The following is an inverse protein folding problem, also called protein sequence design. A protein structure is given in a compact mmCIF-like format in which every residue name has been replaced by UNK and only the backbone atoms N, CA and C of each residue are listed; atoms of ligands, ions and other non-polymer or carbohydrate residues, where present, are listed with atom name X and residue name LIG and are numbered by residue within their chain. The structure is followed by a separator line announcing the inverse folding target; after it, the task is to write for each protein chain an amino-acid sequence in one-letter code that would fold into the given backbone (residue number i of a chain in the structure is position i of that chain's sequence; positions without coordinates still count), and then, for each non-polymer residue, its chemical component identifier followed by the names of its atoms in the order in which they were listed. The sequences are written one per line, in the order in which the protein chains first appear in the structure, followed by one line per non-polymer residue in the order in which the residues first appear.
data_IF_266488867935
#
_entry.id   IF_266488867935
#
_cell.length_a   1.000
_cell.length_b   1.000
_cell.length_c   1.000
_cell.angle_alpha   90.00
_cell.angle_beta   90.00
_cell.angle_gamma   90.00
#
_symmetry.space_group_name_H-M   'P 1'
#
loop_
_entity.id
_entity.type
_entity.pdbx_description
1 polymer ?
#
# COMPACT_ATOMS: atom_id res chain seq x y z
N UNK A 1 3.84 -3.83 -31.36
CA UNK A 1 4.33 -5.58 -31.30
C UNK A 1 3.42 -5.94 -30.94
N UNK A 2 3.04 -6.95 -31.45
CA UNK A 2 2.14 -8.33 -31.76
C UNK A 2 3.05 -9.53 -30.92
N UNK A 3 3.77 -9.65 -30.19
CA UNK A 3 4.55 -10.30 -29.16
C UNK A 3 3.08 -11.45 -28.77
N UNK A 4 2.11 -11.63 -28.26
CA UNK A 4 0.60 -11.89 -28.01
C UNK A 4 0.67 -13.24 -28.71
N UNK A 5 0.65 -12.59 -30.09
CA UNK A 5 0.48 -13.85 -31.66
C UNK A 5 1.38 -14.62 -31.08
N UNK A 6 2.86 -14.05 -30.98
CA UNK A 6 4.18 -15.20 -30.58
C UNK A 6 4.47 -15.89 -29.59
N UNK A 7 3.50 -15.68 -28.36
CA UNK A 7 3.18 -16.50 -27.22
C UNK A 7 2.03 -17.28 -27.42
N UNK A 8 1.36 -17.17 -28.04
CA UNK A 8 0.80 -17.93 -28.52
C UNK A 8 0.78 -19.37 -29.50
N UNK A 9 1.06 -18.94 -30.59
CA UNK A 9 1.98 -19.97 -31.58
C UNK A 9 2.90 -20.76 -31.00
N UNK A 10 4.12 -20.24 -30.56
CA UNK A 10 4.95 -20.94 -28.87
C UNK A 10 4.10 -21.89 -28.27
N UNK A 11 2.76 -21.39 -27.95
CA UNK A 11 1.92 -21.73 -26.48
C UNK A 11 0.91 -23.52 -27.47
N UNK A 12 0.66 -23.28 -29.05
CA UNK A 12 0.21 -23.87 -29.54
C UNK A 12 0.88 -25.37 -30.23
N UNK A 13 2.49 -24.70 -30.05
CA UNK A 13 3.60 -25.91 -30.60
C UNK A 13 4.19 -26.21 -29.81
N UNK A 14 4.50 -25.93 -28.79
CA UNK A 14 5.49 -26.14 -27.91
C UNK A 14 4.88 -26.97 -26.55
N UNK A 15 5.24 -27.80 -25.84
CA UNK A 15 4.66 -28.43 -24.69
C UNK A 15 5.84 -27.18 -23.24
N UNK A 16 5.27 -25.52 -23.51
CA UNK A 16 6.06 -25.21 -22.79
C UNK A 16 5.52 -24.46 -21.61
N UNK A 17 5.97 -23.46 -20.20
CA UNK A 17 5.19 -22.80 -19.59
C UNK A 17 5.59 -21.47 -19.67
N UNK A 18 4.78 -20.32 -20.07
CA UNK A 18 5.57 -19.10 -20.44
C UNK A 18 5.00 -18.22 -19.53
N UNK A 19 5.79 -17.35 -19.05
CA UNK A 19 5.64 -16.06 -17.89
C UNK A 19 6.20 -14.93 -18.60
N UNK A 20 5.25 -13.73 -18.22
CA UNK A 20 5.42 -12.92 -19.07
C UNK A 20 5.30 -11.87 -17.53
N UNK A 21 6.28 -10.74 -17.85
CA UNK A 21 6.37 -10.00 -16.33
C UNK A 21 6.52 -8.58 -17.11
N UNK A 22 6.04 -7.34 -16.09
CA UNK A 22 5.86 -6.47 -16.25
C UNK A 22 5.56 -5.40 -15.40
N UNK A 23 5.77 -4.08 -15.54
CA UNK A 23 6.17 -3.03 -14.30
C UNK A 23 4.70 -2.80 -14.09
N UNK A 24 3.50 -3.02 -14.85
CA UNK A 24 1.89 -2.35 -14.73
C UNK A 24 1.07 -2.96 -15.10
N UNK A 25 -0.02 -3.12 -14.39
CA UNK A 25 -1.11 -4.54 -14.34
C UNK A 25 -1.97 -3.93 -15.69
N UNK A 26 -1.61 -2.88 -16.14
CA UNK A 26 -2.05 -3.06 -17.87
C UNK A 26 -1.63 -4.14 -18.60
N UNK A 27 -0.35 -3.91 -18.38
CA UNK A 27 0.13 -5.29 -19.39
C UNK A 27 -0.44 -6.26 -19.59
N UNK A 28 -1.67 -6.78 -18.95
CA UNK A 28 -1.95 -8.08 -18.89
C UNK A 28 -3.56 -7.51 -19.14
N UNK A 29 -4.16 -6.12 -18.84
CA UNK A 29 -5.29 -6.10 -19.86
C UNK A 29 -5.33 -5.25 -21.00
N UNK A 30 -6.83 -5.20 -21.35
CA UNK A 30 -6.53 -4.79 -23.20
C UNK A 30 -6.39 -5.92 -24.21
N UNK A 31 -5.59 -5.63 -25.15
CA UNK A 31 -5.69 -6.50 -26.32
C UNK A 31 -4.97 -8.21 -25.51
N UNK A 32 -3.86 -8.02 -24.86
CA UNK A 32 -3.61 -9.27 -23.95
C UNK A 32 -4.33 -9.68 -23.33
N UNK A 33 -5.10 -9.22 -23.01
CA UNK A 33 -6.13 -10.18 -22.14
C UNK A 33 -7.58 -10.64 -23.33
N UNK A 34 -7.99 -10.11 -24.07
CA UNK A 34 -8.89 -10.37 -25.34
C UNK A 34 -7.77 -11.69 -25.75
N UNK A 35 -6.91 -11.67 -26.43
CA UNK A 35 -5.76 -12.51 -26.76
C UNK A 35 -5.67 -13.90 -26.10
N UNK A 36 -5.07 -13.65 -24.93
CA UNK A 36 -4.44 -14.51 -23.64
C UNK A 36 -6.21 -15.13 -22.91
N UNK A 37 -7.43 -14.68 -23.10
CA UNK A 37 -8.26 -14.35 -21.97
C UNK A 37 -8.38 -15.95 -21.36
N UNK A 38 -8.76 -16.40 -20.45
CA UNK A 38 -8.99 -17.91 -19.81
C UNK A 38 -7.55 -18.55 -19.94
N UNK A 39 -6.92 -18.39 -20.44
CA UNK A 39 -5.23 -19.21 -20.27
C UNK A 39 -4.19 -18.42 -19.70
N UNK A 40 -4.53 -17.39 -18.46
CA UNK A 40 -3.54 -17.25 -17.49
C UNK A 40 -4.08 -16.90 -16.62
N UNK A 41 -2.92 -16.94 -15.52
CA UNK A 41 -2.72 -16.52 -13.89
C UNK A 41 -1.88 -15.47 -14.08
N UNK A 42 -2.49 -14.27 -13.21
CA UNK A 42 -1.90 -13.11 -13.01
C UNK A 42 -1.38 -13.38 -11.72
N UNK A 43 0.02 -13.08 -11.16
CA UNK A 43 0.28 -13.38 -9.84
C UNK A 43 1.10 -11.49 -9.83
N UNK A 44 0.43 -10.99 -8.84
CA UNK A 44 1.51 -9.77 -8.28
C UNK A 44 2.46 -10.20 -7.31
N UNK A 45 3.70 -9.44 -7.32
CA UNK A 45 4.51 -9.85 -6.88
C UNK A 45 5.21 -8.18 -6.37
N UNK A 46 5.22 -8.71 -4.68
CA UNK A 46 5.00 -7.47 -4.04
C UNK A 46 6.46 -7.32 -3.78
N UNK A 47 7.43 -6.29 -3.24
CA UNK A 47 8.36 -5.97 -2.25
C UNK A 47 8.04 -6.58 -1.14
N UNK A 48 9.31 -6.69 -0.70
CA UNK A 48 9.49 -7.54 0.11
C UNK A 48 8.61 -7.63 1.89
N UNK A 49 7.88 -8.16 1.89
CA UNK A 49 6.83 -7.98 3.31
C UNK A 49 8.10 -7.73 4.77
N UNK A 50 7.96 -7.53 5.63
CA UNK A 50 8.85 -7.89 7.17
C UNK A 50 9.62 -9.13 7.24
N UNK A 51 8.48 -10.30 6.97
CA UNK A 51 9.40 -11.22 7.52
C UNK A 51 10.37 -11.94 6.41
N UNK A 52 9.58 -11.83 5.11
CA UNK A 52 10.51 -11.67 4.18
C UNK A 52 12.09 -11.13 4.02
N UNK A 53 11.75 -9.86 4.31
CA UNK A 53 12.81 -8.68 4.78
C UNK A 53 13.92 -9.32 5.88
N UNK A 54 13.39 -9.90 7.24
CA UNK A 54 14.03 -10.35 7.86
C UNK A 54 14.69 -11.50 7.73
N UNK A 55 14.53 -12.57 6.59
CA UNK A 55 14.86 -13.46 5.81
C UNK A 55 15.60 -13.61 5.10
N UNK A 56 15.58 -12.45 4.36
CA UNK A 56 16.61 -11.92 3.40
C UNK A 56 17.88 -11.40 3.80
N UNK A 57 17.75 -11.22 5.40
CA UNK A 57 19.09 -9.98 5.61
C UNK A 57 19.99 -11.55 6.55
N UNK A 58 19.80 -12.77 7.09
CA UNK A 58 20.19 -13.91 7.41
C UNK A 58 20.75 -13.60 8.19
N UNK A 59 20.33 -12.90 9.54
CA UNK A 59 20.78 -12.25 11.20
C UNK A 59 20.18 -13.50 11.59
N UNK A 60 21.71 -14.58 12.47
CA UNK A 60 21.31 -15.05 13.21
C UNK A 60 20.55 -14.90 14.65
N UNK A 61 21.11 -13.77 15.04
CA UNK A 61 20.77 -13.29 16.37
C UNK A 61 19.63 -11.37 15.86
N UNK A 62 18.56 -11.59 15.09
CA UNK A 62 18.27 -10.33 15.07
C UNK A 62 17.79 -9.44 15.99
N UNK A 63 17.83 -8.73 15.93
CA UNK A 63 17.40 -7.30 16.71
C UNK A 63 16.07 -6.81 15.79
N UNK A 64 15.30 -7.25 15.84
CA UNK A 64 13.73 -7.07 15.18
C UNK A 64 13.47 -5.21 15.22
N UNK A 65 13.86 -4.95 16.45
CA UNK A 65 13.52 -3.39 16.59
C UNK A 65 14.52 -2.66 15.65
N UNK A 66 15.80 -2.94 15.00
CA UNK A 66 16.06 -2.01 14.58
C UNK A 66 16.14 -2.78 13.18
N UNK A 67 15.65 -3.78 12.83
CA UNK A 67 15.39 -4.15 11.13
C UNK A 67 13.99 -3.76 11.07
N UNK A 68 13.02 -3.30 12.18
CA UNK A 68 11.56 -2.70 11.66
C UNK A 68 12.05 -0.98 11.36
N UNK A 69 13.18 -0.56 12.00
CA UNK A 69 13.63 0.66 11.81
C UNK A 69 13.83 0.75 10.72
N UNK A 70 14.55 -0.16 9.85
CA UNK A 70 15.48 -0.07 8.86
C UNK A 70 14.43 -0.11 7.84
N UNK A 71 13.42 -1.34 7.98
CA UNK A 71 12.37 -1.59 6.84
C UNK A 71 11.35 -0.31 6.74
N UNK A 72 10.77 0.62 8.03
CA UNK A 72 10.34 1.51 8.20
C UNK A 72 10.99 2.81 6.91
N UNK A 73 12.26 2.51 7.30
CA UNK A 73 12.88 3.81 6.53
C UNK A 73 13.16 3.59 4.89
N UNK A 74 13.56 2.49 4.70
CA UNK A 74 14.09 1.81 3.22
C UNK A 74 13.03 0.93 2.45
N UNK A 75 12.04 0.23 3.41
CA UNK A 75 11.46 -0.34 2.70
C UNK A 75 11.79 -1.92 2.38
N UNK A 76 11.16 -2.63 1.29
CA UNK A 76 11.52 -3.96 1.05
C UNK A 76 11.89 -3.95 -0.36
N UNK A 77 12.16 -3.19 -1.34
CA UNK A 77 12.64 -3.50 -2.62
C UNK A 77 13.52 -3.92 -2.68
N UNK A 78 14.34 -5.44 -3.29
CA UNK A 78 15.16 -6.35 -3.20
C UNK A 78 16.28 -5.81 -2.93
N UNK A 79 16.90 -4.44 -4.35
CA UNK A 79 17.90 -4.36 -4.68
C UNK A 79 18.28 -3.15 -3.58
N UNK A 80 17.38 -2.62 -2.39
CA UNK A 80 17.72 -1.59 -1.84
C UNK A 80 17.80 -2.28 -0.13
N UNK A 81 17.08 -3.26 -0.18
CA UNK A 81 17.36 -4.37 0.80
C UNK A 81 19.16 -5.30 0.76
N UNK A 82 19.65 -5.13 -0.39
CA UNK A 82 20.95 -5.80 -0.24
C UNK A 82 21.99 -4.75 -0.24
N UNK A 83 21.67 -3.66 -0.60
CA UNK A 83 22.41 -2.11 -0.62
C UNK A 83 23.03 -2.32 0.64
N UNK A 84 24.71 -2.12 1.20
CA UNK A 84 25.60 -2.24 2.25
C UNK A 84 25.36 -1.07 3.05
N UNK A 85 25.21 0.05 2.78
CA UNK A 85 24.91 1.43 3.24
C UNK A 85 23.68 2.41 2.48
N UNK A 86 23.84 3.30 3.53
CA UNK A 86 22.62 4.22 3.94
C UNK A 86 22.39 5.15 2.33
N UNK A 87 23.43 5.79 1.84
CA UNK A 87 24.15 5.90 0.36
C UNK A 87 23.72 5.72 -0.53
N UNK A 88 23.64 4.72 -1.06
CA UNK A 88 23.39 3.79 -1.80
C UNK A 88 22.25 3.22 -2.06
N UNK A 89 21.45 2.67 -0.82
CA UNK A 89 20.34 2.46 -0.45
C UNK A 89 19.20 4.02 -0.86
N UNK A 90 19.77 5.23 -0.81
CA UNK A 90 18.99 6.39 -1.65
C UNK A 90 19.25 6.31 -2.98
N UNK A 91 20.50 6.23 -3.02
CA UNK A 91 20.92 6.33 -4.64
C UNK A 91 19.28 5.56 -5.77
N UNK A 92 19.78 4.21 -5.17
CA UNK A 92 18.79 3.26 -5.90
C UNK A 92 17.44 3.51 -5.96
N UNK A 93 17.06 3.67 -4.28
CA UNK A 93 15.72 4.51 -4.04
C UNK A 93 14.69 5.77 -5.15
N UNK A 94 15.63 6.46 -5.10
CA UNK A 94 15.87 7.70 -6.33
C UNK A 94 15.69 7.45 -7.79
N UNK A 95 16.97 5.59 -8.43
CA UNK A 95 16.89 5.50 -9.41
C UNK A 95 15.57 5.06 -9.93
N UNK A 96 14.95 4.41 -8.81
CA UNK A 96 13.64 3.28 -9.45
C UNK A 96 12.76 4.09 -8.91
N UNK A 97 12.67 5.22 -8.54
CA UNK A 97 11.68 6.17 -8.24
C UNK A 97 11.39 7.30 -9.73
N UNK A 98 12.68 7.91 -9.80
CA UNK A 98 12.85 8.50 -11.51
C UNK A 98 12.79 7.44 -12.59
N UNK A 99 13.05 6.31 -12.62
CA UNK A 99 13.41 5.22 -14.01
C UNK A 99 11.55 4.84 -13.76
N UNK A 100 11.19 4.24 -13.21
CA UNK A 100 10.10 3.35 -13.47
C UNK A 100 8.89 4.34 -13.12
N UNK A 101 9.01 5.03 -12.18
CA UNK A 101 7.44 5.62 -12.09
C UNK A 101 7.56 6.70 -13.05
N UNK A 102 8.41 7.59 -13.13
CA UNK A 102 8.16 8.86 -13.64
C UNK A 102 8.27 8.10 -14.90
N UNK A 103 9.31 7.83 -15.63
CA UNK A 103 9.49 7.29 -17.17
C UNK A 103 8.69 6.82 -17.74
N UNK A 104 7.94 5.47 -17.32
CA UNK A 104 7.32 4.19 -17.06
C UNK A 104 5.68 4.78 -17.52
N UNK A 105 5.75 5.63 -16.49
CA UNK A 105 4.11 6.21 -16.06
C UNK A 105 3.98 7.35 -16.97
N UNK A 106 5.13 8.05 -18.10
CA UNK A 106 4.96 9.24 -18.98
C UNK A 106 4.90 8.69 -20.34
N UNK A 107 5.95 7.62 -20.62
CA UNK A 107 5.81 7.26 -21.48
C UNK A 107 4.73 6.40 -22.56
N UNK A 108 4.55 5.68 -21.22
CA UNK A 108 2.89 4.85 -21.32
C UNK A 108 1.35 5.52 -21.71
N UNK A 109 1.18 6.55 -21.04
CA UNK A 109 0.29 7.13 -20.99
C UNK A 109 -0.01 8.22 -21.40
N UNK A 110 1.10 8.92 -22.57
CA UNK A 110 0.70 9.81 -23.07
C UNK A 110 0.23 11.58 -22.76
N UNK A 111 1.29 11.31 -21.45
CA UNK A 111 1.00 12.32 -20.50
C UNK A 111 1.34 14.20 -20.90
N UNK A 112 0.40 14.43 -20.90
CA UNK A 112 0.41 16.06 -21.75
C UNK A 112 1.38 17.37 -20.65
N UNK A 113 1.64 16.86 -19.05
CA UNK A 113 2.33 17.13 -18.22
C UNK A 113 2.68 16.69 -17.58
N UNK A 114 4.26 15.91 -17.56
CA UNK A 114 4.86 15.54 -16.81
C UNK A 114 5.52 15.57 -15.43
N UNK A 115 5.45 17.36 -15.08
CA UNK A 115 5.63 17.99 -13.95
C UNK A 115 4.57 18.06 -13.27
N UNK A 116 3.28 18.20 -13.65
CA UNK A 116 1.81 18.24 -12.86
C UNK A 116 1.71 16.73 -12.71
N UNK A 117 1.99 15.26 -13.42
CA UNK A 117 2.56 13.93 -12.79
C UNK A 117 3.03 13.79 -11.71
N UNK A 118 4.87 14.23 -11.31
CA UNK A 118 5.14 14.40 -10.47
C UNK A 118 4.81 14.97 -9.35
N UNK A 119 4.26 16.06 -9.25
CA UNK A 119 3.27 16.89 -8.36
C UNK A 119 2.65 16.03 -7.62
N UNK A 120 1.50 15.43 -8.43
CA UNK A 120 0.72 14.79 -8.16
C UNK A 120 0.70 13.22 -7.28
N UNK A 121 2.07 12.49 -7.84
CA UNK A 121 2.78 11.35 -7.41
C UNK A 121 3.02 11.75 -5.80
N UNK A 122 4.20 13.04 -5.92
CA UNK A 122 4.75 13.73 -4.77
C UNK A 122 3.38 13.51 -3.45
N UNK A 123 2.44 14.39 -4.02
CA UNK A 123 1.44 14.57 -3.49
C UNK A 123 0.68 13.30 -2.49
N UNK A 124 0.59 12.26 -3.25
CA UNK A 124 0.01 10.64 -3.19
C UNK A 124 0.72 9.98 -2.21
N UNK A 125 1.88 9.93 -2.66
CA UNK A 125 3.35 9.53 -1.67
C UNK A 125 3.39 10.48 -0.50
N UNK A 126 3.60 11.37 -0.68
CA UNK A 126 3.75 11.86 0.78
C UNK A 126 2.47 11.93 1.70
N UNK A 127 1.21 11.96 1.41
CA UNK A 127 -0.26 10.99 1.87
C UNK A 127 -0.78 10.14 1.58
N UNK A 128 0.10 8.81 1.82
CA UNK A 128 0.13 7.76 2.05
C UNK A 128 -0.94 7.57 3.51
N UNK A 129 -2.02 6.55 3.16
CA UNK A 129 -2.82 6.32 4.24
C UNK A 129 -3.81 7.54 4.47
N UNK A 130 -3.57 8.62 4.44
CA UNK A 130 -4.60 9.84 4.25
C UNK A 130 -5.66 9.99 3.24
N UNK A 131 -6.80 10.38 3.46
CA UNK A 131 -8.01 10.20 2.50
C UNK A 131 -7.59 11.55 1.43
N UNK A 132 -8.24 10.94 0.45
CA UNK A 132 -7.44 12.12 -1.38
C UNK A 132 -8.64 12.08 -1.56
N UNK A 133 -8.64 13.35 -2.12
CA UNK A 133 -9.77 14.11 -3.45
C UNK A 133 -8.81 14.47 -4.42
N UNK A 134 -9.23 14.11 -5.78
CA UNK A 134 -8.63 14.73 -6.48
C UNK A 134 -9.06 16.03 -7.17
N UNK A 135 -10.40 16.37 -6.36
CA UNK A 135 -11.04 18.08 -6.84
C UNK A 135 -9.91 18.91 -5.47
N UNK A 136 -9.24 18.12 -3.95
CA UNK A 136 -8.73 18.97 -3.60
C UNK A 136 -7.16 19.27 -4.16
N UNK A 137 -6.36 17.86 -4.79
CA UNK A 137 -5.35 18.05 -5.07
C UNK A 137 -5.05 19.26 -6.62
N UNK A 138 -6.23 19.03 -7.52
CA UNK A 138 -6.47 20.11 -8.31
C UNK A 138 -6.73 21.84 -7.68
N UNK A 139 -7.52 21.67 -7.03
CA UNK A 139 -7.29 22.94 -5.99
C UNK A 139 -6.04 23.84 -5.90
N UNK A 140 -5.35 22.99 -4.86
CA UNK A 140 -4.31 23.13 -4.16
C UNK A 140 -3.05 23.37 -5.49
N UNK A 141 -2.96 22.21 -6.39
CA UNK A 141 -2.09 22.43 -7.83
C UNK A 141 -2.28 23.88 -8.42
N UNK A 142 -3.49 24.09 -8.65
CA UNK A 142 -4.17 25.37 -9.30
C UNK A 142 -3.52 26.86 -8.62
N UNK A 143 -3.82 26.78 -6.97
CA UNK A 143 -3.27 27.77 -6.14
C UNK A 143 -1.70 27.86 -6.31
N UNK A 144 -1.09 26.58 -6.48
CA UNK A 144 0.59 27.45 -6.29
C UNK A 144 1.14 27.09 -8.52
N UNK A 145 0.25 27.45 -8.77
CA UNK A 145 0.80 27.97 -10.34
C UNK A 145 0.25 26.97 -11.64
N UNK A 146 0.24 25.58 -11.06
CA UNK A 146 0.20 24.85 -11.82
C UNK A 146 -1.47 24.15 -12.50
N UNK A 147 -1.84 25.22 -13.18
CA UNK A 147 -3.51 24.86 -13.92
C UNK A 147 -3.84 23.60 -13.91
N UNK A 148 -4.66 23.13 -13.28
CA UNK A 148 -4.88 21.37 -14.12
C UNK A 148 -6.72 21.27 -13.44
N UNK A 149 -7.40 20.26 -14.24
CA UNK A 149 -8.54 20.18 -13.95
C UNK A 149 -8.45 18.81 -13.35
N UNK A 150 -9.39 18.47 -12.18
CA UNK A 150 -9.88 17.33 -11.17
C UNK A 150 -9.87 15.93 -12.14
N UNK A 151 -10.43 16.18 -13.65
CA UNK A 151 -10.64 14.65 -14.41
C UNK A 151 -9.32 14.50 -14.38
N UNK A 152 -8.27 15.47 -14.81
CA UNK A 152 -6.82 15.25 -15.58
C UNK A 152 -6.33 14.37 -14.07
N UNK A 153 -6.49 15.00 -13.05
CA UNK A 153 -5.88 14.48 -11.60
C UNK A 153 -6.20 12.83 -11.39
N UNK A 154 -7.76 12.80 -11.87
CA UNK A 154 -7.92 10.91 -11.46
C UNK A 154 -7.19 10.41 -12.38
N UNK A 155 -7.32 11.50 -13.73
CA UNK A 155 -6.69 10.15 -14.97
C UNK A 155 -4.88 9.81 -14.35
N UNK A 156 -4.18 10.62 -14.08
CA UNK A 156 -3.10 10.76 -13.33
C UNK A 156 -2.78 9.78 -11.15
N UNK A 157 -3.99 9.91 -11.07
CA UNK A 157 -4.38 9.14 -9.89
C UNK A 157 -4.34 7.16 -10.68
N UNK A 158 -4.46 7.23 -11.62
CA UNK A 158 -5.52 6.17 -12.28
C UNK A 158 -3.94 5.19 -12.73
N UNK A 159 -3.38 6.27 -13.41
CA UNK A 159 -2.18 6.21 -14.34
C UNK A 159 -0.97 5.40 -12.64
N UNK A 160 -1.19 6.15 -11.71
CA UNK A 160 -0.23 5.67 -10.58
C UNK A 160 -0.41 4.76 -10.00
N UNK A 161 -1.00 4.07 -9.84
CA UNK A 161 -2.32 2.68 -9.47
C UNK A 161 -1.72 1.79 -10.32
N UNK A 162 -2.34 1.85 -11.46
CA UNK A 162 -1.30 0.85 -12.84
C UNK A 162 -0.18 0.63 -12.71
N UNK A 163 0.68 1.41 -12.50
CA UNK A 163 2.27 1.60 -12.43
C UNK A 163 2.75 1.09 -10.96
N UNK A 164 1.43 0.22 -10.14
CA UNK A 164 1.88 -0.14 -8.90
C UNK A 164 2.92 0.70 -7.73
N UNK A 165 2.79 1.78 -7.99
CA UNK A 165 3.38 2.52 -7.13
C UNK A 165 2.68 2.53 -5.59
N UNK A 166 1.17 2.80 -5.47
CA UNK A 166 0.28 2.65 -4.57
C UNK A 166 -0.79 1.70 -4.90
N UNK A 167 -1.57 1.56 -4.09
CA UNK A 167 -2.95 1.20 -4.22
C UNK A 167 -4.17 1.94 -3.34
N UNK A 168 -5.15 1.88 -4.55
CA UNK A 168 -6.04 2.62 -3.92
C UNK A 168 -7.00 1.82 -3.41
N UNK A 169 -7.44 2.66 -1.71
CA UNK A 169 -8.36 1.63 -1.39
C UNK A 169 -9.82 2.58 -0.94
N UNK A 170 -11.11 1.88 -1.28
CA UNK A 170 -12.10 1.98 -1.08
C UNK A 170 -12.89 2.06 0.78
N UNK A 171 -13.51 3.22 0.47
CA UNK A 171 -13.98 2.99 1.73
C UNK A 171 -15.33 1.82 1.69
N UNK A 172 -15.68 1.30 3.11
CA UNK A 172 -16.77 0.44 3.36
C UNK A 172 -17.41 1.19 4.24
N UNK A 173 -19.23 1.30 3.91
CA UNK A 173 -19.94 1.65 4.97
C UNK A 173 -20.22 0.38 5.96
N UNK A 174 -19.95 0.23 6.87
CA UNK A 174 -20.02 -0.71 8.16
C UNK A 174 -21.31 -0.96 8.41
N UNK A 175 -22.27 0.39 8.32
CA UNK A 175 -24.04 -0.03 8.90
C UNK A 175 -24.45 -0.53 7.69
N UNK A 176 -24.16 0.35 6.14
CA UNK A 176 -24.64 0.31 5.18
C UNK A 176 -24.10 -0.61 4.50
N UNK A 177 -23.45 -1.75 4.87
CA UNK A 177 -22.47 -2.77 4.52
C UNK A 177 -22.34 -2.74 2.68
N UNK A 178 -21.96 -1.50 2.28
CA UNK A 178 -21.63 -1.43 1.03
C UNK A 178 -20.38 -0.35 0.94
N UNK A 179 -19.46 -0.72 0.04
CA UNK A 179 -18.32 0.13 -0.72
C UNK A 179 -18.96 1.34 -0.77
N UNK A 180 -18.13 1.90 -0.63
CA UNK A 180 -18.39 3.69 -1.23
C UNK A 180 -17.58 4.12 -2.44
N UNK A 181 -17.63 4.63 -3.24
CA UNK A 181 -16.77 5.10 -4.26
C UNK A 181 -16.20 6.90 -4.38
N UNK A 182 -15.94 7.53 -2.71
CA UNK A 182 -15.71 8.45 -2.74
C UNK A 182 -14.79 8.41 -1.30
N UNK A 183 -13.71 9.36 -1.43
CA UNK A 183 -13.19 9.43 -0.19
C UNK A 183 -12.11 8.49 0.22
N UNK A 184 -11.38 8.17 -0.94
CA UNK A 184 -10.29 6.81 -1.22
C UNK A 184 -9.24 7.13 -0.63
N UNK A 185 -8.40 6.10 0.39
CA UNK A 185 -7.29 6.28 0.49
C UNK A 185 -5.85 5.72 -0.12
N UNK A 186 -5.33 6.40 -0.41
CA UNK A 186 -4.01 5.64 -1.04
C UNK A 186 -2.87 5.38 -0.13
N UNK A 187 -2.49 3.87 -0.90
CA UNK A 187 -1.05 3.32 0.63
C UNK A 187 -0.15 2.87 -0.42
N UNK A 188 1.21 3.46 -0.82
CA UNK A 188 2.38 3.28 -0.90
C UNK A 188 2.58 1.48 -0.75
N UNK A 189 3.12 1.24 -1.85
CA UNK A 189 3.55 -0.54 -1.62
C UNK A 189 4.69 -0.37 -1.59
N UNK A 190 5.47 0.38 -1.45
CA UNK A 190 6.91 0.15 -0.85
C UNK A 190 7.17 1.76 -0.11
N UNK A 191 7.62 1.15 1.41
CA UNK A 191 8.15 2.66 2.58
C UNK A 191 9.15 3.25 1.64
N UNK A 192 9.92 2.84 1.33
CA UNK A 192 11.19 3.68 1.31
C UNK A 192 10.77 4.57 -0.35
N UNK A 193 9.42 4.67 -0.69
CA UNK A 193 9.37 5.82 -1.62
C UNK A 193 8.66 7.29 -0.60
N UNK A 194 8.14 6.62 0.10
CA UNK A 194 7.76 7.50 1.09
C UNK A 194 8.73 7.89 2.20
N UNK A 195 9.76 7.51 2.28
CA UNK A 195 11.27 8.07 2.79
C UNK A 195 11.85 9.37 1.97
N UNK A 196 11.56 8.86 0.85
CA UNK A 196 12.01 10.35 -0.46
C UNK A 196 11.74 11.06 -0.54
N UNK A 197 9.90 11.28 -0.37
CA UNK A 197 9.32 12.46 -0.15
C UNK A 197 8.89 13.24 0.78
N UNK A 198 9.41 12.91 2.09
CA UNK A 198 8.89 12.98 3.32
C UNK A 198 9.99 14.01 3.90
N UNK A 199 9.92 15.40 4.12
CA UNK A 199 10.06 16.24 4.56
C UNK A 199 9.69 16.27 6.87
N UNK A 200 10.14 15.07 7.08
CA UNK A 200 9.71 14.73 8.05
C UNK A 200 9.48 15.20 9.49
N UNK A 201 7.89 15.53 9.64
CA UNK A 201 7.51 16.00 10.72
C UNK A 201 7.02 15.10 12.16
N UNK A 202 7.32 15.11 13.25
CA UNK A 202 7.57 14.38 13.85
C UNK A 202 6.00 13.17 14.18
N UNK A 203 5.09 13.71 13.69
CA UNK A 203 3.47 13.30 13.82
C UNK A 203 3.25 11.75 12.96
N UNK A 204 4.25 11.57 11.78
CA UNK A 204 4.28 10.81 11.19
C UNK A 204 4.00 9.65 11.15
N UNK A 205 4.52 8.86 12.28
CA UNK A 205 4.72 7.36 12.69
C UNK A 205 3.44 6.80 12.31
N UNK A 206 2.51 7.35 12.47
CA UNK A 206 1.22 6.44 12.38
C UNK A 206 0.58 6.29 11.16
N UNK A 207 0.82 7.21 10.33
CA UNK A 207 0.73 6.83 8.69
C UNK A 207 1.71 5.86 8.32
N UNK A 208 2.81 5.62 8.61
CA UNK A 208 3.73 4.37 8.77
C UNK A 208 3.11 3.36 8.71
N UNK A 209 2.68 3.20 10.44
CA UNK A 209 2.41 2.10 10.84
C UNK A 209 1.24 1.75 9.79
N UNK A 210 -0.01 2.83 9.85
CA UNK A 210 -1.17 2.11 9.11
C UNK A 210 -0.52 1.76 7.86
N UNK A 211 0.54 2.17 7.20
CA UNK A 211 0.68 1.89 5.23
C UNK A 211 1.42 0.94 5.46
N UNK A 212 2.41 0.23 6.97
CA UNK A 212 2.79 -1.00 6.70
C UNK A 212 1.69 -2.32 7.30
N UNK A 213 0.81 -2.27 8.00
CA UNK A 213 -0.04 -2.89 8.16
C UNK A 213 -1.10 -3.18 7.33
N UNK A 214 -1.24 -2.33 6.41
CA UNK A 214 -1.75 -2.20 5.14
C UNK A 214 -1.11 -3.02 4.28
N UNK A 215 0.09 -3.27 3.89
CA UNK A 215 1.28 -3.72 2.93
C UNK A 215 1.01 -5.02 3.20
N UNK A 216 0.90 -5.47 4.63
CA UNK A 216 0.97 -7.00 5.41
C UNK A 216 0.20 -7.68 5.34
N UNK A 217 -1.38 -6.53 5.16
CA UNK A 217 -2.35 -7.45 4.98
C UNK A 217 -2.41 -8.22 3.73
N UNK A 218 -2.39 -6.92 2.59
CA UNK A 218 -2.12 -7.30 1.04
C UNK A 218 -1.49 -8.42 0.69
N UNK A 219 -0.48 -8.74 1.47
CA UNK A 219 0.94 -9.88 1.42
C UNK A 219 0.40 -11.22 2.16
N UNK A 220 -0.57 -10.97 2.94
CA UNK A 220 -1.34 -12.24 3.36
C UNK A 220 -2.55 -12.62 2.77
N UNK A 221 -2.75 -12.22 1.45
CA UNK A 221 -4.23 -11.77 0.72
C UNK A 221 -5.48 -11.81 0.79
N UNK A 222 -5.35 -10.68 2.23
CA UNK A 222 -6.61 -9.89 2.14
C UNK A 222 -7.29 -8.55 1.17
N UNK A 223 -8.54 -8.93 0.99
CA UNK A 223 -8.92 -7.85 0.83
C UNK A 223 -9.73 -6.65 1.57
N UNK A 224 -9.17 -5.64 1.27
CA UNK A 224 -8.82 -4.53 2.59
C UNK A 224 -9.52 -3.12 1.92
N UNK A 225 -10.22 -3.07 3.32
CA UNK A 225 -11.31 -1.23 2.69
C UNK A 225 -10.98 -0.58 4.12
N UNK A 226 -11.46 0.56 3.78
CA UNK A 226 -11.70 1.76 5.06
C UNK A 226 -12.89 1.41 5.66
N UNK A 227 -12.93 1.13 6.92
CA UNK A 227 -14.05 0.84 7.78
C UNK A 227 -14.76 2.23 7.87
N UNK A 228 -15.61 2.83 7.08
CA UNK A 228 -16.73 4.22 7.74
C UNK A 228 -17.58 4.10 8.80
N UNK A 229 -17.37 4.42 9.65
CA UNK A 229 -18.77 4.31 10.78
C UNK A 229 -19.04 5.96 11.41
N UNK A 230 -20.48 5.84 11.99
CA UNK A 230 -21.32 7.00 12.02
C UNK A 230 -20.00 8.30 12.80
N UNK A 231 -19.34 7.72 13.61
CA UNK A 231 -17.90 8.81 14.62
C UNK A 231 -16.90 9.00 13.89
N UNK A 232 -16.35 8.30 13.18
CA UNK A 232 -14.82 8.06 12.67
C UNK A 232 -14.79 7.23 11.63
N UNK A 233 -13.68 6.35 11.84
CA UNK A 233 -13.37 5.23 10.61
C UNK A 233 -12.81 5.06 11.40
N UNK A 234 -12.65 3.45 10.57
CA UNK A 234 -11.99 1.92 11.39
C UNK A 234 -10.40 1.73 10.14
N UNK A 235 -9.44 1.83 10.55
CA UNK A 235 -8.16 1.70 9.50
C UNK A 235 -8.39 0.55 8.52
N UNK A 236 -9.16 -0.27 8.97
CA UNK A 236 -8.91 -1.41 8.28
C UNK A 236 -10.24 -2.53 8.19
N UNK A 237 -10.74 -2.64 7.37
CA UNK A 237 -11.99 -4.08 7.39
C UNK A 237 -11.12 -5.05 6.60
N UNK A 238 -10.73 -5.97 6.53
CA UNK A 238 -10.18 -7.34 6.11
C UNK A 238 -10.52 -8.21 5.97
N UNK A 239 -11.14 -8.76 5.02
CA UNK A 239 -11.28 -9.91 4.25
C UNK A 239 -10.45 -11.52 3.56
N UNK A 240 -10.88 -11.81 4.35
CA UNK A 240 -10.46 -13.13 3.38
C UNK A 240 -10.67 -14.58 3.72
N UNK A 241 -11.10 -15.23 2.19
CA UNK A 241 -11.92 -16.32 2.47
C UNK A 241 -13.31 -16.30 3.73
N UNK A 242 -13.82 -15.21 3.08
CA UNK A 242 -15.58 -14.52 4.10
C UNK A 242 -15.11 -14.76 5.44
N UNK A 243 -14.15 -14.59 5.99
CA UNK A 243 -14.03 -14.05 7.15
C UNK A 243 -13.02 -12.55 7.44
N UNK A 244 -14.12 -12.04 8.12
CA UNK A 244 -14.08 -10.79 8.39
C UNK A 244 -13.66 -10.23 9.44
N UNK A 245 -12.59 -8.93 9.74
CA UNK A 245 -11.88 -8.59 10.62
C UNK A 245 -11.77 -7.25 10.40
N UNK A 246 -11.79 -6.14 11.84
CA UNK A 246 -11.71 -5.08 11.91
C UNK A 246 -10.17 -4.79 12.72
N UNK A 247 -9.52 -3.71 12.04
CA UNK A 247 -8.21 -3.49 12.69
C UNK A 247 -8.45 -1.95 12.75
N UNK A 248 -7.14 -1.13 13.66
CA UNK A 248 -6.98 -0.10 13.92
C UNK A 248 -5.15 -0.14 14.04
N UNK A 249 -4.52 0.82 13.65
CA UNK A 249 -3.43 0.69 13.64
C UNK A 249 -2.56 2.16 14.07
N UNK A 250 -2.24 2.08 15.33
CA UNK A 250 -1.18 3.15 15.63
C UNK A 250 -0.01 3.19 16.50
N UNK A 251 0.86 4.07 16.19
CA UNK A 251 2.07 4.04 16.53
C UNK A 251 2.48 2.98 18.33
N UNK A 252 1.88 4.50 19.03
CA UNK A 252 1.83 3.95 20.35
C UNK A 252 0.87 4.33 21.07
N UNK A 253 -0.03 3.94 22.45
CA UNK A 253 -0.84 3.48 23.07
C UNK A 253 -0.34 4.75 24.23
N UNK A 254 0.38 5.98 24.22
CA UNK A 254 1.06 6.78 25.05
C UNK A 254 0.27 7.44 26.58
N UNK A 255 -0.86 7.42 26.39
CA UNK A 255 -2.03 8.24 27.39
C UNK A 255 -3.33 7.43 27.05
N UNK A 256 -4.19 7.52 27.95
CA UNK A 256 -5.62 6.98 28.08
C UNK A 256 -6.38 7.52 26.84
N UNK A 257 -5.90 8.63 26.54
CA UNK A 257 -7.25 9.62 25.59
C UNK A 257 -6.71 8.48 24.21
N UNK A 258 -5.48 8.34 24.14
CA UNK A 258 -4.95 7.83 22.58
C UNK A 258 -5.99 5.98 22.78
N UNK A 259 -5.66 5.67 23.75
CA UNK A 259 -6.10 4.37 24.32
C UNK A 259 -7.47 4.28 23.89
N UNK A 260 -8.91 5.18 24.18
CA UNK A 260 -9.71 5.59 24.16
C UNK A 260 -10.31 5.94 22.57
N UNK A 261 -9.50 6.60 21.91
CA UNK A 261 -9.31 6.65 20.93
C UNK A 261 -9.27 5.33 20.12
N UNK A 262 -8.92 4.56 20.01
CA UNK A 262 -8.17 3.37 19.17
C UNK A 262 -9.39 1.99 19.63
N UNK A 263 -9.37 2.07 20.91
CA UNK A 263 -10.45 1.15 21.64
C UNK A 263 -12.06 1.31 20.84
N UNK A 264 -12.23 2.75 21.63
CA UNK A 264 -13.47 3.20 21.21
C UNK A 264 -13.92 3.53 19.58
N UNK A 265 -13.34 3.44 18.65
CA UNK A 265 -13.58 3.11 17.28
C UNK A 265 -14.42 2.15 17.04
N UNK A 266 -14.36 1.02 17.73
CA UNK A 266 -15.37 -0.51 17.97
C UNK A 266 -16.35 -0.05 18.39
N UNK A 267 -16.91 0.68 19.52
CA UNK A 267 -18.15 0.82 19.80
C UNK A 267 -19.46 0.56 19.80
N UNK A 268 -19.51 1.23 18.93
CA UNK A 268 -20.83 1.48 17.58
C UNK A 268 -20.86 0.35 16.73
N UNK A 269 -20.11 -0.72 16.50
CA UNK A 269 -20.44 -1.88 15.76
C UNK A 269 -20.90 -3.07 16.42
N UNK A 270 -22.44 -3.10 15.79
CA UNK A 270 -22.60 -4.07 16.77
C UNK A 270 -23.14 -5.53 16.30
N UNK A 271 -21.63 -5.88 14.79
CA UNK A 271 -21.48 -7.64 14.87
C UNK A 271 -20.37 -7.67 15.83
N UNK A 272 -20.19 -9.67 15.55
CA UNK A 272 -19.39 -10.01 16.05
C UNK A 272 -18.33 -10.12 15.62
N UNK A 273 -17.58 -9.82 14.16
CA UNK A 273 -16.34 -9.40 13.72
C UNK A 273 -15.18 -9.30 14.60
N UNK A 274 -14.00 -10.61 14.80
CA UNK A 274 -12.68 -10.05 15.28
C UNK A 274 -12.51 -8.52 15.37
N UNK A 275 -12.04 -8.10 16.44
CA UNK A 275 -11.47 -6.51 16.29
C UNK A 275 -10.14 -6.49 17.37
N UNK A 276 -9.60 -5.70 16.20
CA UNK A 276 -8.03 -5.52 16.52
C UNK A 276 -7.34 -4.46 16.96
N UNK A 277 -6.44 -3.87 17.82
CA UNK A 277 -5.63 -2.47 17.54
C UNK A 277 -4.10 -3.33 18.01
N UNK A 278 -3.47 -2.82 16.59
CA UNK A 278 -1.85 -3.23 16.91
C UNK A 278 -0.82 -2.01 16.86
N UNK A 279 -0.22 -1.81 17.95
CA UNK A 279 1.04 -0.83 17.95
C UNK A 279 2.15 -1.71 18.14
N UNK A 280 3.16 -0.95 17.95
CA UNK A 280 4.51 -1.33 18.76
C UNK A 280 4.93 -1.22 20.46
N UNK A 281 3.32 -1.08 21.00
CA UNK A 281 3.79 -1.35 22.22
C UNK A 281 3.92 -2.80 22.67
N UNK A 282 4.92 -3.16 23.61
CA UNK A 282 5.41 -4.19 24.08
C UNK A 282 4.77 -5.29 24.94
N UNK A 283 3.59 -4.52 25.64
CA UNK A 283 2.63 -5.04 26.63
C UNK A 283 1.50 -4.78 26.02
N UNK A 284 1.01 -5.93 26.53
CA UNK A 284 -0.62 -6.47 25.49
C UNK A 284 -1.78 -5.72 26.66
N UNK A 285 -2.39 -4.56 25.82
CA UNK A 285 -3.66 -4.10 26.35
C UNK A 285 -5.29 -4.79 26.03
N UNK A 286 -5.40 -5.80 26.24
CA UNK A 286 -6.10 -5.98 25.46
C UNK A 286 -7.99 -5.56 26.00
N UNK A 287 -8.74 -4.93 25.71
CA UNK A 287 -9.91 -5.01 26.34
C UNK A 287 -11.22 -5.17 26.14
N UNK A 288 -12.18 -5.44 26.51
CA UNK A 288 -13.72 -5.19 26.19
C UNK A 288 -14.16 -6.28 24.79
N UNK A 289 -12.97 -7.31 24.80
CA UNK A 289 -12.98 -8.00 23.36
C UNK A 289 -12.10 -7.54 22.37
N UNK A 290 -11.63 -6.60 22.58
CA UNK A 290 -10.87 -6.22 21.42
C UNK A 290 -9.73 -6.74 21.63
N UNK A 291 -8.76 -7.26 20.88
CA UNK A 291 -7.14 -7.84 21.02
C UNK A 291 -6.06 -6.96 20.52
N UNK A 292 -5.28 -6.90 21.54
CA UNK A 292 -4.15 -5.76 21.30
C UNK A 292 -3.14 -6.85 20.83
N UNK A 293 -2.46 -6.22 19.94
CA UNK A 293 -0.99 -7.24 19.15
C UNK A 293 0.24 -6.02 19.06
N UNK A 294 1.14 -6.58 19.12
CA UNK A 294 2.30 -5.84 18.76
C UNK A 294 2.63 -5.88 17.54
N UNK A 295 2.89 -4.71 16.84
CA UNK A 295 3.56 -5.00 15.47
C UNK A 295 4.32 -5.92 14.47
N UNK A 296 5.62 -5.82 15.90
CA UNK A 296 6.53 -6.59 15.27
C UNK A 296 5.95 -8.49 15.28
N UNK A 297 5.27 -9.19 16.13
CA UNK A 297 4.93 -10.15 16.22
C UNK A 297 3.46 -10.33 15.18
N UNK A 298 2.78 -9.15 14.91
CA UNK A 298 1.72 -9.29 13.95
C UNK A 298 2.88 -9.04 12.44
N UNK A 299 3.76 -8.62 12.35
CA UNK A 299 4.43 -8.65 10.96
C UNK A 299 5.40 -9.77 10.59
N UNK A 300 6.13 -10.50 11.77
CA UNK A 300 6.53 -11.59 11.76
C UNK A 300 5.43 -13.18 12.11
N UNK A 301 4.28 -13.11 11.66
CA UNK A 301 2.81 -13.80 11.63
C UNK A 301 2.72 -14.88 12.41
N UNK A 302 3.89 -14.18 14.09
CA UNK A 302 3.73 -15.15 15.19
C UNK A 302 2.18 -15.03 15.75
N UNK A 303 1.21 -13.90 15.23
CA UNK A 303 -0.08 -13.95 15.49
C UNK A 303 -1.36 -14.12 14.70
N UNK A 304 -2.47 -14.45 14.60
CA UNK A 304 -3.37 -14.87 13.29
C UNK A 304 -4.50 -13.79 13.73
N UNK A 305 -4.95 -13.55 12.81
CA UNK A 305 -6.07 -12.52 12.53
C UNK A 305 -7.48 -13.37 12.04
#
# INVERSE_FOLDING_TARGET
NNFELVVNSFRATHNVSIFITGSNSKLLSGELATHLSGRTVSLRVLPFNFMEFCQYKDISAPDYETLLAEYMTYGGLPLVCGADNKETKEVILNNIYDAVVLKDIVMRNKINSPLVLEKVLDYIVGNSSLTVSGNAIASTLSSNGHKVSAPVVYDYLRCIVDACVCDKVSRYDIRGKKALAFEEKYYVCDLGFLHLKKNRIKDEYNYIIETICYNELISRGYKVYVGKTWKGEIDFIAELNGKIVYIQAAYLLTDEKTIEREFGAYEKIADNYPKYVITLDKHTISRNGIIHYNLIDFLLRKVDL
#
